data_IF_062360644519
#
_entry.id   IF_062360644519
#
_cell.length_a   1.000
_cell.length_b   1.000
_cell.length_c   1.000
_cell.angle_alpha   90.00
_cell.angle_beta   90.00
_cell.angle_gamma   90.00
#
_symmetry.space_group_name_H-M   'P 1'
#
loop_
_entity.id
_entity.type
_entity.pdbx_description
1 polymer ?
#
# COMPACT_ATOMS: atom_id res chain seq x y z
N UNK A 1 -10.15 6.62 -13.32
CA UNK A 1 -9.54 4.99 -12.62
C UNK A 1 -8.76 5.70 -11.75
N UNK A 2 -8.29 5.26 -10.76
CA UNK A 2 -7.42 6.11 -9.68
C UNK A 2 -6.86 4.41 -9.39
N UNK A 3 -5.57 4.24 -8.88
CA UNK A 3 -4.58 3.11 -8.87
C UNK A 3 -4.02 3.53 -7.64
N UNK A 4 -3.76 2.75 -6.16
CA UNK A 4 -3.15 2.62 -5.77
C UNK A 4 -1.87 1.90 -4.99
N UNK A 5 -0.82 2.10 -4.98
CA UNK A 5 0.44 1.14 -5.16
C UNK A 5 1.38 1.44 -3.66
N UNK A 6 0.86 0.23 -2.92
CA UNK A 6 1.53 -0.11 -1.95
C UNK A 6 2.64 -0.63 -1.52
N UNK A 7 4.08 -0.07 -1.46
CA UNK A 7 5.17 -0.55 -0.91
C UNK A 7 5.71 -1.04 0.23
N UNK A 8 5.44 -2.68 0.61
CA UNK A 8 5.23 -3.37 1.87
C UNK A 8 7.00 -3.55 1.46
N UNK A 9 7.83 -3.10 1.07
CA UNK A 9 9.23 -3.54 1.49
C UNK A 9 9.48 -2.74 2.50
N UNK A 10 10.90 -3.04 3.33
CA UNK A 10 11.69 -2.46 4.71
C UNK A 10 12.17 -1.13 3.96
N UNK A 11 12.54 -1.29 2.54
CA UNK A 11 12.95 -0.32 2.08
C UNK A 11 13.10 0.69 1.17
N UNK A 12 12.49 2.03 1.31
CA UNK A 12 11.65 2.79 0.62
C UNK A 12 12.07 3.16 -0.42
N UNK A 13 13.38 3.00 -1.07
CA UNK A 13 13.85 2.99 -2.37
C UNK A 13 14.42 2.38 -2.44
N UNK A 14 13.90 0.76 -2.19
CA UNK A 14 14.67 -0.52 -2.52
C UNK A 14 14.02 -1.06 -3.82
N UNK A 15 14.56 -2.02 -4.42
CA UNK A 15 13.87 -2.95 -5.76
C UNK A 15 12.55 -2.67 -6.00
N UNK A 16 11.42 -3.25 -4.76
CA UNK A 16 10.30 -2.65 -4.78
C UNK A 16 9.89 -1.31 -5.62
N UNK A 17 10.36 -0.39 -4.99
CA UNK A 17 10.43 0.87 -5.25
C UNK A 17 10.23 1.07 -6.61
N UNK A 18 11.57 0.54 -7.40
CA UNK A 18 12.04 1.14 -8.40
C UNK A 18 10.90 -0.04 -9.84
N UNK A 19 10.78 -1.01 -9.35
CA UNK A 19 9.97 -2.09 -10.00
C UNK A 19 8.20 -1.17 -10.00
N UNK A 20 7.89 -0.66 -8.79
CA UNK A 20 6.57 0.12 -8.89
C UNK A 20 6.41 1.13 -9.57
N UNK A 21 7.59 2.14 -9.16
CA UNK A 21 7.90 3.11 -10.41
C UNK A 21 7.33 3.13 -11.29
N UNK A 22 8.11 1.87 -12.33
CA UNK A 22 8.01 1.45 -13.71
C UNK A 22 6.60 1.01 -14.07
N UNK A 23 5.86 0.04 -12.95
CA UNK A 23 4.58 0.48 -13.64
C UNK A 23 3.31 1.62 -13.46
N UNK A 24 4.00 2.11 -12.61
CA UNK A 24 2.99 4.02 -12.34
C UNK A 24 2.99 4.86 -13.54
N UNK A 25 4.65 4.89 -13.84
CA UNK A 25 4.72 5.73 -14.88
C UNK A 25 3.99 5.20 -16.34
N UNK A 26 3.85 3.80 -16.62
CA UNK A 26 3.29 3.31 -17.53
C UNK A 26 1.56 3.86 -17.55
N UNK A 27 0.78 4.16 -15.79
CA UNK A 27 0.07 3.93 -15.62
C UNK A 27 -0.38 5.53 -16.06
N UNK A 28 0.56 6.30 -15.69
CA UNK A 28 0.31 7.65 -15.52
C UNK A 28 0.10 8.35 -17.31
N UNK A 29 1.31 7.60 -18.42
CA UNK A 29 1.27 7.49 -19.71
C UNK A 29 0.05 7.22 -20.51
N UNK A 30 -1.07 6.40 -19.63
CA UNK A 30 -2.57 6.34 -19.86
C UNK A 30 -3.28 7.04 -19.37
N UNK A 31 -3.02 8.25 -18.47
CA UNK A 31 -3.97 9.02 -18.26
C UNK A 31 -4.35 8.73 -16.99
N UNK A 32 -3.97 7.53 -15.94
CA UNK A 32 -4.40 6.96 -15.26
C UNK A 32 -4.12 7.72 -13.71
N UNK A 33 -4.36 8.22 -12.78
CA UNK A 33 -4.19 8.47 -11.55
C UNK A 33 -3.78 7.41 -10.61
N UNK A 34 -2.09 7.74 -10.11
CA UNK A 34 -2.03 6.98 -9.30
C UNK A 34 -1.50 7.64 -8.05
N UNK A 35 -1.71 6.93 -6.61
CA UNK A 35 -1.32 7.32 -5.41
C UNK A 35 0.01 6.51 -4.98
N UNK A 36 1.08 6.60 -4.52
CA UNK A 36 2.29 5.69 -4.19
C UNK A 36 2.01 5.91 -2.20
N UNK A 37 2.02 4.91 -1.85
CA UNK A 37 2.13 4.68 -0.32
C UNK A 37 3.16 4.13 0.26
N UNK A 38 4.15 3.91 1.05
CA UNK A 38 5.05 3.77 1.39
C UNK A 38 4.64 2.98 3.05
N UNK A 39 4.00 1.48 3.57
CA UNK A 39 4.04 1.05 4.17
C UNK A 39 4.99 0.01 4.77
N UNK A 40 6.06 0.10 4.74
CA UNK A 40 7.04 -1.56 4.30
C UNK A 40 7.87 -1.36 6.16
N UNK A 41 7.40 -0.22 6.90
CA UNK A 41 7.42 -0.10 8.08
C UNK A 41 6.76 0.10 9.13
N UNK A 42 5.24 0.27 8.41
CA UNK A 42 3.85 0.26 9.38
C UNK A 42 4.20 -1.02 10.36
N UNK A 43 3.39 -0.93 11.57
CA UNK A 43 3.37 -2.02 12.10
C UNK A 43 2.08 -2.94 11.95
N UNK A 44 2.19 -3.55 10.89
CA UNK A 44 1.16 -4.01 10.11
C UNK A 44 0.76 -5.36 10.70
N UNK A 45 -0.25 -5.64 11.67
CA UNK A 45 -0.52 -6.58 12.22
C UNK A 45 -2.04 -7.35 11.67
N UNK A 46 -2.18 -8.72 11.80
CA UNK A 46 -3.07 -9.21 11.60
C UNK A 46 -4.18 -9.08 12.68
N UNK A 47 -5.62 -9.43 12.36
CA UNK A 47 -6.44 -9.64 13.44
C UNK A 47 -6.02 -11.27 14.35
N UNK A 48 -5.68 -10.63 15.76
CA UNK A 48 -5.85 -11.89 16.56
C UNK A 48 -6.95 -12.84 17.37
N UNK A 49 -7.89 -12.51 17.51
CA UNK A 49 -9.21 -12.75 17.61
C UNK A 49 -9.25 -12.09 18.84
N UNK A 50 -9.25 -11.07 19.23
CA UNK A 50 -9.56 -10.34 20.40
C UNK A 50 -11.19 -10.29 20.72
N UNK A 51 -11.71 -9.43 19.42
CA UNK A 51 -13.58 -9.68 19.56
C UNK A 51 -13.28 -8.04 19.77
N UNK A 52 -12.47 -7.26 20.03
CA UNK A 52 -12.25 -5.60 20.44
C UNK A 52 -13.44 -5.09 18.82
N UNK A 53 -13.43 -5.34 17.86
CA UNK A 53 -13.79 -4.58 16.80
C UNK A 53 -15.27 -4.68 16.97
N UNK A 54 -15.98 -5.78 17.42
CA UNK A 54 -17.29 -6.06 17.79
C UNK A 54 -17.81 -5.15 18.62
N UNK A 55 -16.94 -4.63 19.50
CA UNK A 55 -17.74 -4.16 20.72
C UNK A 55 -16.93 -2.47 20.32
N UNK A 56 -16.32 -2.44 19.95
CA UNK A 56 -16.27 -1.27 19.19
C UNK A 56 -16.84 -0.60 18.12
N UNK A 57 -17.24 -1.51 17.21
CA UNK A 57 -18.21 -1.76 16.17
C UNK A 57 -17.66 -0.86 15.37
N UNK A 58 -16.41 -1.38 15.11
CA UNK A 58 -14.72 -1.14 13.94
C UNK A 58 -15.24 -2.44 12.61
N UNK A 59 -16.51 -3.11 12.61
CA UNK A 59 -16.37 -3.83 11.36
C UNK A 59 -16.55 -3.47 10.38
#
# INVERSE_FOLDING_TARGET
MKVVLFNGSPRKKGNTYHCLNIVMEELKAEGIECDYNWIGREKLQGCIACNECIVNNDQ
#
